data_IF_188019370597
#
_entry.id   IF_188019370597
#
_cell.length_a   1.000
_cell.length_b   1.000
_cell.length_c   1.000
_cell.angle_alpha   90.00
_cell.angle_beta   90.00
_cell.angle_gamma   90.00
#
_symmetry.space_group_name_H-M   'P 1'
#
loop_
_entity.id
_entity.type
_entity.pdbx_description
1 polymer ?
#
# COMPACT_ATOMS: atom_id res chain seq x y z
N UNK A 1 -8.02 1.61 6.55
CA UNK A 1 -8.82 2.01 7.56
C UNK A 1 -9.80 0.53 7.55
N UNK A 2 -9.79 0.12 8.72
CA UNK A 2 -9.78 -1.50 8.74
C UNK A 2 -11.64 -1.77 8.15
N UNK A 3 -11.77 -2.99 7.24
CA UNK A 3 -12.88 -2.95 7.02
C UNK A 3 -13.43 -4.28 7.82
N UNK A 4 -14.93 -4.30 8.66
CA UNK A 4 -14.96 -5.08 9.56
C UNK A 4 -16.35 -5.79 8.86
N UNK A 5 -16.88 -5.36 7.95
CA UNK A 5 -18.02 -5.70 7.44
C UNK A 5 -17.94 -7.26 6.56
N UNK A 6 -16.59 -7.64 6.06
CA UNK A 6 -16.72 -9.09 6.31
C UNK A 6 -16.79 -10.41 7.18
N UNK A 7 -16.12 -9.50 8.69
CA UNK A 7 -16.55 -10.02 9.76
C UNK A 7 -17.76 -10.01 10.56
N UNK A 8 -18.88 -9.01 9.99
CA UNK A 8 -20.44 -9.05 10.53
C UNK A 8 -20.92 -9.83 9.66
N UNK A 9 -20.70 -10.40 8.03
CA UNK A 9 -21.28 -10.91 7.45
C UNK A 9 -21.28 -12.56 7.91
N UNK A 10 -22.96 -12.99 7.94
CA UNK A 10 -22.94 -13.94 8.62
C UNK A 10 -23.56 -15.33 7.69
N UNK A 11 -23.41 -14.33 6.36
CA UNK A 11 -24.23 -14.80 4.52
C UNK A 11 -22.85 -16.22 3.91
N UNK A 12 -21.90 -15.43 4.36
CA UNK A 12 -21.01 -16.41 3.68
C UNK A 12 -19.81 -17.34 4.64
N UNK A 13 -20.24 -18.71 4.41
CA UNK A 13 -19.94 -19.52 5.83
C UNK A 13 -19.09 -20.82 4.77
N UNK A 14 -19.36 -20.57 4.00
CA UNK A 14 -18.36 -21.82 3.15
C UNK A 14 -16.84 -21.16 3.04
N UNK A 15 -15.59 -22.28 2.88
CA UNK A 15 -14.43 -22.23 2.84
C UNK A 15 -14.18 -21.85 1.39
N UNK A 16 -13.09 -20.38 1.01
CA UNK A 16 -12.70 -20.28 -0.43
C UNK A 16 -12.31 -21.59 -1.62
N UNK A 17 -13.05 -21.54 -2.40
CA UNK A 17 -12.42 -22.33 -3.96
C UNK A 17 -10.93 -21.69 -3.94
N UNK A 18 -9.98 -23.01 -4.43
CA UNK A 18 -8.91 -22.63 -5.12
C UNK A 18 -8.57 -21.82 -6.19
N UNK A 19 -9.79 -21.42 -6.48
CA UNK A 19 -9.50 -20.47 -7.76
C UNK A 19 -9.51 -19.21 -7.59
N UNK A 20 -10.95 -19.07 -6.25
CA UNK A 20 -11.13 -17.69 -5.63
C UNK A 20 -9.62 -17.11 -4.96
N UNK A 21 -8.53 -18.20 -4.10
CA UNK A 21 -7.70 -17.82 -3.54
C UNK A 21 -6.45 -17.72 -4.67
N UNK A 22 -6.60 -18.08 -6.24
CA UNK A 22 -5.89 -18.00 -7.41
C UNK A 22 -5.58 -16.69 -7.42
N UNK A 23 -6.91 -16.41 -8.07
CA UNK A 23 -7.26 -14.50 -8.15
C UNK A 23 -6.81 -13.93 -7.41
N UNK A 24 -7.24 -13.69 -6.32
CA UNK A 24 -6.64 -13.01 -5.12
C UNK A 24 -4.95 -12.99 -4.89
N UNK A 25 -4.27 -14.15 -5.45
CA UNK A 25 -3.02 -13.87 -5.43
C UNK A 25 -2.87 -13.05 -6.38
N UNK A 26 -3.35 -13.61 -7.91
CA UNK A 26 -2.65 -12.85 -8.95
C UNK A 26 -3.26 -11.27 -9.24
N UNK A 27 -4.41 -10.98 -8.51
CA UNK A 27 -4.69 -9.69 -8.21
C UNK A 27 -3.38 -8.77 -7.21
N UNK A 28 -2.89 -9.19 -6.59
CA UNK A 28 -2.56 -9.17 -5.57
C UNK A 28 -3.06 -8.69 -4.38
N UNK A 29 -3.74 -8.81 -4.20
CA UNK A 29 -4.83 -8.84 -3.13
C UNK A 29 -4.17 -9.71 -1.83
N UNK A 30 -4.32 -8.47 -0.79
CA UNK A 30 -3.34 -9.09 0.21
C UNK A 30 -3.63 -8.34 1.38
N UNK A 31 -4.15 -8.85 2.69
CA UNK A 31 -4.45 -8.34 3.82
C UNK A 31 -3.41 -6.93 4.09
N UNK A 32 -4.13 -6.08 4.11
CA UNK A 32 -3.41 -4.82 4.61
C UNK A 32 -2.74 -4.63 5.08
N UNK A 33 -1.11 -4.33 4.49
CA UNK A 33 0.01 -4.42 5.62
C UNK A 33 0.11 -3.40 6.57
N UNK A 34 0.16 -4.72 7.99
CA UNK A 34 -0.07 -3.64 9.29
C UNK A 34 1.25 -2.44 9.47
N UNK A 35 1.14 -1.77 10.06
CA UNK A 35 2.02 -0.46 10.35
C UNK A 35 3.00 -1.09 11.22
N UNK A 36 3.36 -2.11 11.83
CA UNK A 36 4.03 -3.06 12.37
C UNK A 36 5.61 -2.30 12.29
N UNK A 37 6.04 -1.87 10.75
CA UNK A 37 7.28 -1.50 10.77
C UNK A 37 7.81 -0.33 11.44
N UNK A 38 6.78 0.71 12.08
CA UNK A 38 6.90 2.15 12.23
C UNK A 38 7.42 2.00 13.88
N UNK A 39 6.75 1.15 14.53
CA UNK A 39 7.03 1.32 16.07
C UNK A 39 8.28 0.33 16.05
N UNK A 40 8.32 -0.39 15.73
CA UNK A 40 9.73 -1.26 15.35
C UNK A 40 10.74 -0.70 15.01
N UNK A 41 10.96 0.03 14.21
CA UNK A 41 11.88 1.21 13.51
C UNK A 41 11.99 2.24 14.70
N UNK A 42 11.43 2.74 15.55
CA UNK A 42 10.94 3.38 16.48
C UNK A 42 12.08 2.87 17.75
N UNK A 43 11.58 1.38 18.06
CA UNK A 43 12.20 0.87 18.83
C UNK A 43 13.71 0.42 18.78
N UNK A 44 13.84 0.24 17.88
CA UNK A 44 15.10 0.25 17.10
C UNK A 44 16.63 1.47 17.23
N UNK A 45 15.59 2.38 17.03
CA UNK A 45 15.87 3.53 16.95
C UNK A 45 16.66 3.85 18.19
N UNK A 46 15.17 4.14 18.90
CA UNK A 46 15.12 4.60 20.89
C UNK A 46 16.51 3.81 21.82
N UNK A 47 16.44 2.24 21.18
CA UNK A 47 17.45 1.32 21.71
C UNK A 47 18.92 1.68 21.42
N UNK A 48 19.01 1.88 20.01
CA UNK A 48 20.73 2.48 19.41
C UNK A 48 21.13 4.11 20.30
N UNK A 49 19.91 5.29 20.42
CA UNK A 49 20.10 6.10 21.07
C UNK A 49 20.25 5.74 22.55
N UNK A 50 19.87 5.16 22.72
CA UNK A 50 20.47 4.36 24.43
C UNK A 50 21.57 4.05 24.68
N UNK A 51 22.11 3.25 24.14
CA UNK A 51 23.14 2.61 23.82
C UNK A 51 24.35 3.59 23.56
N UNK A 52 24.42 4.59 22.33
CA UNK A 52 25.09 5.85 21.70
C UNK A 52 24.77 6.73 22.80
N UNK A 53 23.88 7.20 23.42
CA UNK A 53 23.27 8.52 24.24
C UNK A 53 24.52 8.78 25.28
N UNK A 54 24.88 8.07 25.94
CA UNK A 54 26.50 8.57 27.01
C UNK A 54 27.50 8.88 26.44
N UNK A 55 27.89 8.31 25.47
CA UNK A 55 29.18 8.55 24.73
C UNK A 55 28.59 10.26 24.19
N UNK A 56 27.38 10.31 23.39
CA UNK A 56 27.17 11.36 22.57
C UNK A 56 27.22 12.64 23.90
N UNK A 57 26.79 12.14 24.91
CA UNK A 57 26.33 13.08 25.42
C UNK A 57 27.66 14.15 26.12
N UNK A 58 28.61 13.39 26.87
CA UNK A 58 30.08 13.86 27.23
C UNK A 58 30.87 14.22 26.03
N UNK A 59 30.82 13.74 24.70
CA UNK A 59 31.39 14.58 24.01
C UNK A 59 30.32 15.86 23.52
N UNK A 60 29.59 16.10 23.39
CA UNK A 60 28.62 16.95 23.63
C UNK A 60 29.34 17.93 24.41
N UNK A 61 29.22 17.82 26.11
CA UNK A 61 29.62 18.65 26.93
C UNK A 61 30.95 19.03 26.79
N UNK A 62 32.36 17.92 26.54
CA UNK A 62 33.27 18.37 25.94
C UNK A 62 33.68 19.22 25.38
N UNK A 63 32.39 19.40 23.94
CA UNK A 63 32.52 20.16 22.75
C UNK A 63 32.00 21.83 23.21
N UNK A 64 30.93 21.60 24.43
CA UNK A 64 30.44 22.96 25.10
C UNK A 64 31.51 23.87 25.56
N UNK A 65 32.15 22.68 26.59
CA UNK A 65 33.61 23.66 27.90
C UNK A 65 34.37 24.01 27.13
N UNK A 66 34.90 23.09 25.61
CA UNK A 66 35.87 24.01 24.82
C UNK A 66 35.43 24.77 24.08
N UNK A 67 33.91 24.76 23.71
CA UNK A 67 33.94 26.12 22.72
C UNK A 67 33.56 27.49 23.82
N UNK A 68 33.03 27.15 25.32
CA UNK A 68 33.09 28.43 25.99
C UNK A 68 34.78 29.02 26.23
N UNK A 69 35.64 27.42 26.22
CA UNK A 69 36.86 28.15 26.56
C UNK A 69 37.58 29.15 25.44
N UNK A 70 37.03 28.44 24.13
CA UNK A 70 37.76 28.99 23.35
C UNK A 70 37.17 30.63 23.09
N UNK A 71 35.97 30.85 23.28
CA UNK A 71 34.98 31.90 23.48
C UNK A 71 35.66 32.82 24.39
N UNK A 72 36.09 32.40 25.11
CA UNK A 72 36.54 33.48 26.29
C UNK A 72 38.13 33.99 25.91
N UNK A 73 38.64 32.88 25.44
CA UNK A 73 39.88 33.64 24.69
C UNK A 73 39.73 34.29 23.11
N UNK A 74 38.80 34.61 23.07
CA UNK A 74 38.39 35.82 21.63
C UNK A 74 38.26 34.42 20.17
N UNK A 75 38.56 33.51 20.50
CA UNK A 75 38.24 32.66 19.49
C UNK A 75 36.97 32.17 19.19
N UNK A 76 36.67 31.49 17.73
CA UNK A 76 35.27 31.30 17.72
C UNK A 76 35.05 29.55 17.80
N UNK A 77 33.66 28.96 18.00
CA UNK A 77 33.34 27.56 18.24
C UNK A 77 33.99 27.10 17.28
N UNK A 78 34.49 26.20 17.39
CA UNK A 78 34.56 24.90 16.09
C UNK A 78 33.04 23.63 15.77
N UNK A 79 32.24 24.05 14.35
CA UNK A 79 31.39 23.10 14.34
C UNK A 79 31.46 21.91 14.37
N UNK A 80 32.75 21.47 13.73
CA UNK A 80 32.80 20.17 13.99
C UNK A 80 32.64 19.52 15.55
N UNK A 81 33.04 20.04 16.70
CA UNK A 81 32.89 19.57 17.64
C UNK A 81 31.57 18.92 17.74
N UNK A 82 31.06 19.61 17.51
CA UNK A 82 29.40 19.54 17.81
C UNK A 82 28.67 18.94 16.85
N UNK A 83 28.96 19.03 15.52
CA UNK A 83 28.41 17.83 14.49
C UNK A 83 28.71 16.54 15.01
N UNK A 84 29.88 15.88 14.84
CA UNK A 84 30.68 14.54 15.07
C UNK A 84 29.69 14.07 16.05
N UNK A 85 29.38 14.26 17.47
CA UNK A 85 28.52 13.88 18.62
C UNK A 85 26.96 13.83 17.85
N UNK A 86 27.03 14.28 17.76
CA UNK A 86 25.47 14.33 17.11
C UNK A 86 25.17 12.94 15.77
N UNK A 87 25.61 13.31 15.40
CA UNK A 87 26.52 12.28 13.87
C UNK A 87 26.31 11.27 14.69
N UNK A 88 27.22 10.83 15.40
CA UNK A 88 27.47 9.30 16.11
C UNK A 88 26.00 8.98 16.97
N UNK A 89 25.64 9.78 17.41
CA UNK A 89 24.17 9.56 18.18
C UNK A 89 22.97 8.99 16.90
N UNK A 90 22.90 9.72 16.16
CA UNK A 90 21.46 10.10 14.94
C UNK A 90 21.85 8.84 14.12
N UNK A 91 23.05 8.65 13.21
CA UNK A 91 23.48 8.17 12.38
C UNK A 91 23.03 6.58 12.37
N UNK A 92 23.48 5.86 14.14
CA UNK A 92 23.16 4.34 14.60
C UNK A 92 21.63 4.37 14.42
N UNK A 93 20.81 5.75 15.23
CA UNK A 93 19.59 5.17 15.76
C UNK A 93 18.47 5.48 14.01
N UNK A 94 18.92 6.00 13.24
CA UNK A 94 18.25 5.92 11.78
C UNK A 94 18.96 4.95 10.88
N UNK A 95 19.78 3.86 11.09
CA UNK A 95 20.05 3.24 10.57
C UNK A 95 19.44 1.84 11.09
N UNK A 96 19.54 1.55 12.41
CA UNK A 96 18.74 0.63 13.34
C UNK A 96 17.06 0.76 12.87
N UNK A 97 16.70 1.67 13.15
CA UNK A 97 15.51 1.89 12.56
C UNK A 97 15.06 1.92 11.01
N UNK A 98 15.67 1.75 10.01
CA UNK A 98 15.82 1.36 8.56
C UNK A 98 15.96 0.35 9.01
N UNK A 99 16.70 -0.56 9.48
CA UNK A 99 16.96 -2.03 9.19
C UNK A 99 15.74 -2.19 9.63
N UNK A 100 15.48 -2.47 10.66
CA UNK A 100 14.30 -2.97 11.41
C UNK A 100 13.17 -2.93 10.65
N UNK A 101 12.80 -1.94 10.08
CA UNK A 101 11.77 -1.45 9.21
C UNK A 101 11.82 -2.04 8.26
N UNK A 102 13.53 -2.23 7.19
CA UNK A 102 12.84 -3.47 5.96
C UNK A 102 12.55 -4.83 6.58
N UNK A 103 13.57 -5.24 7.27
CA UNK A 103 13.53 -6.37 8.14
C UNK A 103 12.03 -6.95 8.17
N UNK A 104 11.05 -5.49 8.71
CA UNK A 104 9.41 -6.09 9.19
C UNK A 104 8.71 -6.16 7.58
N UNK A 105 9.26 -5.23 7.15
CA UNK A 105 8.31 -5.69 5.73
C UNK A 105 8.73 -6.54 4.49
N UNK A 106 9.84 -7.02 5.14
CA UNK A 106 10.34 -8.46 4.05
C UNK A 106 9.92 -9.72 4.93
N UNK A 107 9.72 -9.21 6.07
CA UNK A 107 9.41 -10.57 6.99
C UNK A 107 7.77 -10.88 6.83
N UNK A 108 6.69 -9.42 6.45
CA UNK A 108 5.48 -10.01 6.09
C UNK A 108 5.10 -9.82 4.99
N UNK A 109 6.22 -10.57 4.35
CA UNK A 109 6.27 -10.54 2.45
C UNK A 109 5.36 -9.68 1.90
N UNK A 110 5.76 -8.41 1.91
CA UNK A 110 5.33 -7.39 1.46
C UNK A 110 6.00 -7.56 -0.08
N UNK A 111 5.37 -7.35 -1.06
CA UNK A 111 6.16 -8.02 -2.40
C UNK A 111 6.44 -6.01 -2.52
N UNK A 112 7.24 -5.60 -2.54
CA UNK A 112 7.57 -4.30 -2.64
C UNK A 112 7.44 -3.56 -4.54
N UNK A 113 7.74 -4.73 -4.70
CA UNK A 113 7.13 -4.84 -6.21
C UNK A 113 5.87 -5.87 -6.92
N UNK A 114 4.69 -4.88 -6.73
CA UNK A 114 3.58 -5.55 -7.23
C UNK A 114 2.95 -4.68 -8.47
N UNK A 115 3.62 -5.64 -9.78
CA UNK A 115 3.28 -4.15 -11.02
C UNK A 115 2.06 -4.07 -11.06
N UNK A 116 0.82 -5.07 -10.87
CA UNK A 116 -0.70 -4.89 -11.15
C UNK A 116 -0.88 -3.65 -10.13
N UNK A 117 -0.16 -3.10 -9.17
CA UNK A 117 -0.61 -1.96 -7.97
C UNK A 117 -0.08 -0.64 -8.45
N UNK A 118 1.09 -0.43 -9.29
CA UNK A 118 0.99 0.26 -10.01
C UNK A 118 0.26 0.78 -11.27
N UNK A 119 -0.59 -0.38 -11.71
CA UNK A 119 -1.70 0.21 -12.79
C UNK A 119 -2.42 1.50 -12.26
N UNK A 120 -3.03 2.20 -13.02
CA UNK A 120 -4.07 3.44 -12.81
C UNK A 120 -5.32 2.90 -13.14
N UNK A 121 -5.77 2.52 -11.36
CA UNK A 121 -7.31 2.31 -11.51
C UNK A 121 -8.18 3.06 -12.07
N UNK A 122 -8.24 3.86 -13.66
CA UNK A 122 -9.26 4.48 -13.56
C UNK A 122 -10.66 4.35 -13.00
N UNK A 123 -11.36 3.21 -13.03
CA UNK A 123 -12.59 2.89 -12.87
C UNK A 123 -12.76 2.89 -11.55
N UNK A 124 -12.43 3.31 -10.66
CA UNK A 124 -12.43 3.64 -8.97
C UNK A 124 -12.92 4.95 -9.17
N UNK A 125 -12.57 5.90 -9.83
CA UNK A 125 -13.36 7.87 -9.83
C UNK A 125 -15.00 7.67 -10.24
N UNK A 126 -15.18 6.79 -10.98
CA UNK A 126 -16.81 6.86 -10.95
C UNK A 126 -17.94 6.21 -9.69
N UNK A 127 -17.49 4.97 -9.65
CA UNK A 127 -18.11 4.65 -8.30
C UNK A 127 -17.50 5.11 -6.93
N UNK A 128 -18.12 6.32 -6.37
CA UNK A 128 -18.22 6.73 -5.09
C UNK A 128 -19.00 6.11 -4.30
N UNK A 129 -19.57 4.75 -3.89
CA UNK A 129 -21.04 4.39 -3.24
C UNK A 129 -21.26 4.91 -1.95
N UNK A 130 -21.68 5.96 -1.86
CA UNK A 130 -22.01 7.08 -0.50
C UNK A 130 -22.58 5.88 0.59
N UNK A 131 -23.50 4.73 0.01
CA UNK A 131 -23.91 3.89 0.47
C UNK A 131 -22.71 2.70 1.09
N UNK A 132 -21.63 2.85 0.83
CA UNK A 132 -20.52 2.46 1.51
C UNK A 132 -19.83 3.15 2.86
N UNK A 133 -20.22 4.04 3.30
CA UNK A 133 -20.42 5.02 4.25
C UNK A 133 -21.24 3.92 5.47
N UNK A 134 -20.71 2.93 5.76
CA UNK A 134 -21.67 1.47 6.88
C UNK A 134 -21.30 2.77 7.78
N UNK A 135 -21.99 2.89 8.69
CA UNK A 135 -21.84 3.82 9.79
C UNK A 135 -21.24 3.06 10.86
N UNK A 136 -21.25 1.67 10.76
CA UNK A 136 -20.69 1.19 11.94
C UNK A 136 -18.66 0.83 11.60
N UNK A 137 -18.81 0.89 10.49
CA UNK A 137 -17.53 0.58 10.34
C UNK A 137 -16.66 2.22 11.07
N UNK A 138 -17.11 3.53 10.57
CA UNK A 138 -16.94 4.43 10.80
C UNK A 138 -16.86 4.77 12.27
N UNK A 139 -18.35 4.09 13.20
CA UNK A 139 -18.08 4.41 14.16
C UNK A 139 -17.01 3.69 15.23
N UNK A 140 -16.70 2.15 14.36
CA UNK A 140 -15.32 1.35 15.14
C UNK A 140 -14.10 1.77 15.18
N UNK A 141 -13.92 2.77 13.87
CA UNK A 141 -12.63 3.12 13.47
C UNK A 141 -12.34 4.96 14.06
N UNK A 142 -13.36 5.15 14.57
CA UNK A 142 -13.41 6.59 15.45
C UNK A 142 -13.17 6.10 16.31
N UNK A 143 -13.62 5.14 17.57
CA UNK A 143 -13.62 4.42 18.59
C UNK A 143 -12.58 3.79 18.91
N UNK A 144 -11.48 3.28 17.70
CA UNK A 144 -10.20 3.11 17.81
C UNK A 144 -9.40 4.21 17.87
N UNK A 145 -9.46 4.90 16.73
CA UNK A 145 -8.37 5.77 17.13
C UNK A 145 -8.63 6.72 18.32
N UNK A 146 -9.32 7.10 18.96
CA UNK A 146 -10.01 7.32 20.19
C UNK A 146 -9.49 6.64 21.27
N UNK A 147 -9.58 5.42 21.04
CA UNK A 147 -8.60 4.78 22.14
C UNK A 147 -7.36 5.09 22.38
N UNK A 148 -6.70 4.91 20.81
CA UNK A 148 -4.88 4.83 21.25
C UNK A 148 -4.64 6.45 21.25
N UNK A 149 -5.83 7.18 20.95
CA UNK A 149 -5.23 8.94 21.06
C UNK A 149 -4.79 9.03 23.36
N UNK A 150 -6.32 8.47 23.82
CA UNK A 150 -6.60 8.31 25.02
C UNK A 150 -5.54 7.64 25.65
N UNK A 151 -4.86 6.17 25.03
CA UNK A 151 -3.69 5.76 25.81
C UNK A 151 -2.47 6.69 25.34
N UNK A 152 -2.43 7.29 24.78
CA UNK A 152 -1.03 8.06 24.48
C UNK A 152 -1.25 9.53 25.16
N UNK A 153 -2.38 9.84 25.65
CA UNK A 153 -2.78 10.91 26.46
C UNK A 153 -2.78 10.31 28.01
N UNK A 154 -3.28 9.48 28.59
CA UNK A 154 -2.89 9.06 29.78
C UNK A 154 -1.36 8.36 29.82
N UNK A 155 -0.47 7.56 29.52
CA UNK A 155 0.89 7.53 29.08
C UNK A 155 1.38 9.03 28.92
N UNK A 156 1.10 9.94 28.90
CA UNK A 156 1.78 11.47 28.76
C UNK A 156 1.43 11.91 30.08
N UNK A 157 0.10 12.25 30.48
CA UNK A 157 -0.34 12.43 31.89
C UNK A 157 0.72 11.74 33.02
N UNK A 158 0.70 10.50 32.97
CA UNK A 158 1.42 9.74 34.14
C UNK A 158 2.62 10.01 34.44
N UNK A 159 3.60 10.25 33.15
CA UNK A 159 4.88 10.46 32.89
C UNK A 159 5.45 11.83 32.91
N UNK A 160 4.12 12.78 33.26
CA UNK A 160 4.60 14.87 33.42
C UNK A 160 5.44 14.35 34.68
N UNK A 161 4.94 14.36 35.69
CA UNK A 161 5.84 14.70 36.60
C UNK A 161 7.45 13.78 37.00
N UNK A 162 7.84 13.19 36.16
CA UNK A 162 8.89 12.86 35.93
C UNK A 162 10.06 13.19 35.25
N UNK A 163 9.15 14.02 34.02
CA UNK A 163 10.28 15.38 32.84
C UNK A 163 9.92 17.18 33.14
N UNK A 164 9.50 17.40 34.82
CA UNK A 164 9.38 18.61 35.31
C UNK A 164 10.22 18.90 35.05
N UNK A 165 10.74 20.37 35.12
CA UNK A 165 12.34 21.40 35.51
C UNK A 165 12.41 21.10 36.83
N UNK A 166 11.94 20.70 38.05
CA UNK A 166 12.34 20.73 39.45
C UNK A 166 12.87 19.11 39.32
N UNK A 167 13.10 18.46 38.38
CA UNK A 167 14.19 17.45 38.24
C UNK A 167 15.74 17.62 37.66
N UNK A 168 16.45 17.20 38.52
CA UNK A 168 17.43 17.12 37.73
C UNK A 168 17.67 16.31 35.74
N UNK A 169 18.93 16.37 35.26
CA UNK A 169 18.86 16.51 33.93
C UNK A 169 18.75 14.75 33.76
N UNK A 170 19.97 14.52 34.38
CA UNK A 170 19.37 12.38 34.46
C UNK A 170 18.34 12.07 34.58
N UNK A 171 17.32 12.81 35.72
CA UNK A 171 16.25 12.43 35.95
C UNK A 171 15.08 12.61 34.73
N UNK A 172 15.49 13.32 34.18
CA UNK A 172 14.29 14.07 33.09
C UNK A 172 14.26 13.15 31.86
N UNK A 173 16.07 12.85 31.47
CA UNK A 173 16.49 12.05 30.54
C UNK A 173 15.52 10.05 30.71
N UNK A 174 15.94 9.77 31.84
CA UNK A 174 15.44 8.68 32.30
C UNK A 174 14.01 8.72 32.19
N UNK A 175 13.62 9.94 32.51
CA UNK A 175 11.78 9.87 32.67
C UNK A 175 11.32 9.65 31.03
N UNK A 176 12.29 10.45 30.21
CA UNK A 176 11.52 10.78 28.97
C UNK A 176 12.12 9.80 28.37
N UNK A 177 13.23 8.36 28.23
CA UNK A 177 12.65 6.84 27.71
C UNK A 177 12.48 6.32 28.36
N UNK A 178 11.94 6.28 29.35
CA UNK A 178 10.72 5.63 29.66
C UNK A 178 8.95 5.83 29.36
N UNK A 179 8.72 6.71 29.27
CA UNK A 179 7.90 7.42 28.34
C UNK A 179 7.79 6.49 26.82
N UNK A 180 9.02 7.02 26.29
CA UNK A 180 9.35 6.75 24.91
C UNK A 180 9.16 4.79 24.49
N UNK A 181 9.60 4.13 25.80
CA UNK A 181 9.41 3.29 25.40
C UNK A 181 7.87 2.37 26.04
N UNK A 182 6.95 3.34 26.68
CA UNK A 182 6.24 2.91 27.10
C UNK A 182 5.07 3.45 25.68
N UNK A 183 5.45 4.37 25.56
CA UNK A 183 4.87 4.60 23.89
C UNK A 183 4.54 4.09 22.87
N UNK A 184 5.81 3.20 22.51
CA UNK A 184 6.15 2.02 21.60
C UNK A 184 5.72 0.87 22.11
N UNK A 185 5.58 0.67 22.91
CA UNK A 185 4.95 -1.23 24.12
C UNK A 185 3.63 -0.78 23.27
N UNK A 186 2.75 0.35 23.40
CA UNK A 186 1.26 0.42 23.40
C UNK A 186 1.20 0.67 21.94
N UNK A 187 1.87 1.33 21.09
CA UNK A 187 1.93 1.14 19.92
C UNK A 187 1.90 -0.03 18.87
N UNK A 188 2.79 -0.79 19.57
CA UNK A 188 3.15 -2.15 19.08
C UNK A 188 1.70 -2.98 19.38
N UNK A 189 1.15 -2.46 20.89
CA UNK A 189 0.42 -3.60 21.00
C UNK A 189 -0.85 -3.05 20.09
N UNK A 190 -1.17 -1.79 19.70
CA UNK A 190 -1.99 -1.81 19.06
C UNK A 190 -2.00 -2.04 17.34
N UNK A 191 -0.90 -1.98 17.05
CA UNK A 191 -0.13 -2.67 15.64
C UNK A 191 -0.51 -3.87 15.08
N UNK A 192 -0.77 -5.14 16.61
CA UNK A 192 -0.29 -5.84 16.52
C UNK A 192 -2.14 -6.50 16.80
N UNK A 193 -2.75 -5.68 17.03
CA UNK A 193 -4.62 -5.87 16.84
C UNK A 193 -4.75 -5.43 15.92
N UNK A 194 -4.31 -4.20 15.59
CA UNK A 194 -4.95 -4.36 14.12
C UNK A 194 -4.28 -5.12 12.83
N UNK A 195 -3.33 -5.77 13.02
CA UNK A 195 -2.75 -6.75 12.48
C UNK A 195 -3.27 -7.97 12.46
N UNK A 196 -3.68 -8.00 13.05
CA UNK A 196 -4.71 -9.24 13.40
C UNK A 196 -6.03 -9.82 13.15
N UNK A 197 -6.76 -7.74 13.60
CA UNK A 197 -7.66 -7.86 12.99
C UNK A 197 -8.13 -7.89 11.13
N UNK A 198 -6.92 -7.09 10.48
CA UNK A 198 -6.79 -7.04 9.40
C UNK A 198 -6.70 -8.80 8.42
N UNK A 199 -5.97 -9.27 9.23
CA UNK A 199 -5.77 -10.91 8.27
C UNK A 199 -6.66 -11.28 8.84
N UNK A 200 -7.83 -11.56 10.27
CA UNK A 200 -8.88 -11.71 10.33
C UNK A 200 -10.31 -10.87 9.36
N UNK A 201 -10.18 -9.68 8.94
CA UNK A 201 -10.83 -8.93 8.13
C UNK A 201 -10.96 -9.88 6.70
N UNK A 202 -9.29 -9.58 5.76
CA UNK A 202 -8.82 -10.32 4.66
C UNK A 202 -9.55 -12.04 4.71
N UNK A 203 -9.25 -12.69 5.74
CA UNK A 203 -9.70 -14.03 5.76
C UNK A 203 -11.30 -14.57 5.84
N UNK A 204 -11.88 -13.54 5.97
CA UNK A 204 -13.45 -13.70 6.05
C UNK A 204 -13.74 -13.30 5.03
N UNK A 205 -12.78 -11.99 4.14
CA UNK A 205 -13.56 -11.62 2.87
C UNK A 205 -13.00 -12.70 1.67
N UNK A 206 -12.44 -13.68 2.01
CA UNK A 206 -12.47 -14.49 0.87
C UNK A 206 -13.60 -15.63 0.95
N UNK A 207 -13.97 -15.64 2.34
CA UNK A 207 -15.40 -17.08 2.24
C UNK A 207 -16.43 -16.57 1.35
N UNK A 208 -16.70 -17.96 1.05
CA UNK A 208 -18.02 -17.66 0.03
C UNK A 208 -19.70 -17.95 0.93
N UNK A 209 -20.67 -17.25 -0.51
CA UNK A 209 -21.86 -18.37 0.37
C UNK A 209 -22.06 -19.35 -0.93
N UNK A 210 -22.67 -20.72 -0.22
CA UNK A 210 -22.88 -21.79 -1.19
C UNK A 210 -23.51 -21.77 -2.25
N UNK A 211 -24.11 -20.44 -2.45
CA UNK A 211 -24.28 -20.51 -4.10
C UNK A 211 -23.26 -20.02 -4.80
N UNK A 212 -22.40 -18.85 -4.02
CA UNK A 212 -20.88 -18.70 -4.59
C UNK A 212 -19.99 -19.86 -4.97
N UNK A 213 -20.08 -20.94 -3.86
CA UNK A 213 -19.47 -22.03 -3.98
C UNK A 213 -19.55 -22.90 -5.66
N UNK A 214 -21.02 -23.04 -5.63
CA UNK A 214 -21.54 -23.77 -6.75
C UNK A 214 -21.69 -23.25 -8.30
N UNK A 215 -21.55 -21.68 -8.03
CA UNK A 215 -21.38 -21.19 -9.35
C UNK A 215 -20.02 -21.56 -9.86
N UNK A 216 -18.59 -21.07 -9.16
CA UNK A 216 -17.70 -21.50 -9.13
C UNK A 216 -17.09 -22.60 -9.74
N UNK A 217 -17.70 -23.74 -9.18
CA UNK A 217 -17.61 -25.17 -9.58
C UNK A 217 -18.90 -25.50 -11.57
N UNK A 218 -19.51 -24.86 -11.29
CA UNK A 218 -20.85 -24.77 -12.67
C UNK A 218 -19.40 -23.90 -13.78
N UNK A 219 -18.33 -22.70 -13.55
CA UNK A 219 -17.58 -22.25 -14.28
C UNK A 219 -16.34 -22.86 -14.31
N UNK A 220 -15.93 -23.73 -13.74
CA UNK A 220 -14.55 -24.49 -13.56
C UNK A 220 -14.59 -25.75 -14.66
N UNK A 221 -15.78 -26.44 -14.39
CA UNK A 221 -16.51 -27.76 -15.57
C UNK A 221 -17.15 -26.71 -16.86
N UNK A 222 -16.93 -25.72 -16.83
CA UNK A 222 -17.50 -25.28 -18.13
C UNK A 222 -19.28 -25.07 -18.60
N UNK A 223 -20.61 -24.38 -18.04
CA UNK A 223 -21.80 -24.48 -18.60
C UNK A 223 -21.59 -24.20 -19.72
N UNK A 224 -22.22 -25.66 -20.24
CA UNK A 224 -22.33 -25.94 -21.72
C UNK A 224 -23.20 -24.66 -22.49
N UNK A 225 -24.21 -23.99 -21.60
CA UNK A 225 -24.88 -22.88 -22.23
C UNK A 225 -23.93 -21.63 -22.45
N UNK A 226 -22.84 -21.18 -21.50
CA UNK A 226 -21.54 -20.41 -21.83
C UNK A 226 -20.75 -20.98 -23.07
N UNK A 227 -20.49 -21.91 -23.24
CA UNK A 227 -19.58 -22.45 -24.27
C UNK A 227 -20.38 -22.20 -25.53
N UNK A 228 -21.54 -22.74 -25.74
CA UNK A 228 -22.68 -22.52 -26.80
C UNK A 228 -23.07 -21.12 -26.84
N UNK A 229 -23.15 -19.78 -26.34
CA UNK A 229 -22.60 -18.79 -26.24
C UNK A 229 -21.40 -17.79 -27.06
N UNK A 230 -20.20 -18.46 -26.31
CA UNK A 230 -19.02 -17.89 -26.45
C UNK A 230 -19.21 -18.87 -28.15
N UNK A 231 -19.59 -19.82 -28.59
CA UNK A 231 -19.38 -20.40 -30.16
C UNK A 231 -20.16 -19.49 -30.79
N UNK A 232 -21.54 -19.46 -30.67
CA UNK A 232 -22.24 -18.40 -31.54
C UNK A 232 -21.49 -17.15 -31.59
N UNK A 233 -20.97 -16.79 -30.56
CA UNK A 233 -20.69 -15.34 -30.64
C UNK A 233 -19.13 -15.81 -31.55
N UNK A 234 -18.33 -16.34 -31.71
CA UNK A 234 -17.33 -16.69 -32.60
C UNK A 234 -17.92 -16.74 -34.28
N UNK A 235 -18.89 -17.94 -34.05
CA UNK A 235 -19.23 -18.10 -36.02
C UNK A 235 -20.07 -16.91 -36.10
N UNK A 236 -21.13 -15.60 -35.54
CA UNK A 236 -21.58 -14.69 -35.79
C UNK A 236 -20.34 -13.75 -36.35
N UNK A 237 -18.85 -13.77 -36.00
CA UNK A 237 -17.73 -12.80 -36.18
C UNK A 237 -16.92 -13.49 -37.44
N UNK A 238 -17.00 -15.09 -37.15
CA UNK A 238 -16.06 -15.32 -38.47
C UNK A 238 -17.37 -15.16 -39.70
N UNK A 239 -18.58 -15.33 -39.54
CA UNK A 239 -19.24 -14.93 -40.74
C UNK A 239 -19.53 -13.37 -41.02
N UNK A 240 -18.99 -12.38 -40.61
CA UNK A 240 -19.01 -11.56 -40.84
C UNK A 240 -17.67 -11.10 -41.27
N UNK A 241 -16.31 -11.51 -41.39
CA UNK A 241 -15.21 -10.78 -41.74
C UNK A 241 -15.08 -11.94 -43.04
N UNK A 242 -15.34 -11.61 -44.46
CA UNK A 242 -14.95 -12.25 -45.69
C UNK A 242 -13.27 -12.68 -45.70
N UNK A 243 -13.22 -14.44 -45.68
CA UNK A 243 -12.08 -14.58 -45.30
C UNK A 243 -10.94 -14.28 -46.54
N UNK A 244 -9.78 -14.66 -46.99
CA UNK A 244 -8.65 -14.68 -47.05
C UNK A 244 -8.61 -15.02 -48.88
N UNK A 245 -9.89 -15.93 -49.09
CA UNK A 245 -9.99 -16.52 -50.22
C UNK A 245 -10.89 -15.22 -50.93
N UNK A 246 -11.53 -14.59 -50.33
CA UNK A 246 -12.67 -13.75 -51.11
C UNK A 246 -11.80 -12.07 -50.90
N UNK A 247 -10.93 -11.86 -50.69
CA UNK A 247 -9.75 -10.77 -50.66
C UNK A 247 -8.92 -10.80 -51.48
N UNK A 248 -8.19 -12.07 -52.53
CA UNK A 248 -7.79 -12.51 -53.67
C UNK A 248 -8.82 -12.11 -54.70
N UNK A 249 -9.76 -11.91 -54.95
CA UNK A 249 -10.95 -11.78 -56.55
C UNK A 249 -11.12 -10.29 -56.61
N UNK A 250 -11.13 -9.09 -55.56
CA UNK A 250 -11.12 -8.17 -55.56
C UNK A 250 -9.66 -7.47 -55.69
N UNK A 251 -8.67 -8.34 -56.90
CA UNK A 251 -7.25 -7.32 -57.04
C UNK A 251 -6.96 -7.87 -58.40
N UNK A 252 -7.48 -7.45 -59.27
CA UNK A 252 -7.63 -7.38 -60.76
C UNK A 252 -8.02 -6.22 -61.28
N UNK A 253 -6.85 -5.16 -61.68
CA UNK A 253 -8.25 -4.14 -62.84
C UNK A 253 -7.27 -4.04 -64.34
N UNK A 254 -7.82 -4.60 -65.10
CA UNK A 254 -7.77 -4.81 -66.43
C UNK A 254 -8.79 -4.58 -67.31
N UNK A 255 -9.45 -4.19 -68.31
CA UNK A 255 -8.22 -3.35 -69.80
C UNK A 255 -9.14 -2.22 -69.92
N UNK A 256 -8.66 -1.10 -70.66
CA UNK A 256 -9.18 -0.05 -71.47
C UNK A 256 -10.14 -0.69 -73.07
N UNK A 257 -11.17 -0.05 -72.91
CA UNK A 257 -11.49 0.25 -74.55
C UNK A 257 -12.57 1.40 -74.78
N UNK A 258 -11.82 2.24 -75.26
CA UNK A 258 -12.30 3.69 -76.05
C UNK A 258 -13.18 3.62 -77.28
N UNK A 259 -14.39 3.95 -77.36
CA UNK A 259 -15.27 4.22 -78.63
C UNK A 259 -16.02 5.49 -78.86
N UNK A 260 -15.45 6.29 -79.64
CA UNK A 260 -15.89 7.49 -80.09
C UNK A 260 -17.21 7.06 -80.84
N UNK A 261 -18.24 7.76 -80.36
CA UNK A 261 -19.58 7.98 -82.27
C UNK A 261 -19.35 9.35 -82.73
N UNK A 262 -19.41 8.97 -83.96
CA UNK A 262 -19.15 9.89 -85.28
C UNK A 262 -19.52 9.49 -86.51
N UNK A 263 -20.64 9.04 -87.11
CA UNK A 263 -21.30 8.72 -88.36
C UNK A 263 -21.42 9.65 -89.67
N UNK A 264 -20.53 9.50 -90.32
CA UNK A 264 -20.78 9.88 -91.55
C UNK A 264 -21.41 11.33 -92.38
N UNK A 265 -20.28 11.86 -93.46
CA UNK A 265 -20.65 12.17 -94.72
C UNK A 265 -21.67 12.80 -94.83
N UNK A 266 -21.14 14.11 -95.61
CA UNK A 266 -22.18 14.54 -96.79
C UNK A 266 -21.95 16.02 -96.85
N UNK A 267 -20.71 16.56 -97.54
CA UNK A 267 -20.53 17.91 -98.40
C UNK A 267 -21.60 17.61 -99.97
N UNK A 268 -21.01 18.77 -100.64
CA UNK A 268 -21.55 20.09 -100.58
C UNK A 268 -22.49 20.65 -101.73
N UNK A 269 -22.62 21.99 -102.16
CA UNK A 269 -23.20 22.95 -102.87
C UNK A 269 -24.78 23.51 -102.19
N UNK A 270 -25.33 24.63 -102.93
CA UNK A 270 -24.71 26.03 -103.72
C UNK A 270 -25.22 26.88 -102.71
#
# INVERSE_FOLDING_TARGET
MIDLLPLLDDSRTEEPTQRRLRRAATAGEQAEASNLAHPLAFLAALLAMRAAGPAAFDELLNAANNGLSAAAEGGLPQLETFVSPVGRLLVPAALAGFAASATVRLALGSRLFAAARLAPRLDRLGQLPWTRLALPNLAANTAWIAAKLAAVAALVWAAFPAITPAQELAGVLAGALRLALWLTVTWLAFGTAEHLLARASFAASQRMTRVEVKDDFKMAEGDPHVRGQILEAIERRTAAEPGPRARAKLRTPNSIVNSTPGSAIGAPRT
#
